data_IF_225940401255
#
_entry.id   IF_225940401255
#
_cell.length_a   1.000
_cell.length_b   1.000
_cell.length_c   1.000
_cell.angle_alpha   90.00
_cell.angle_beta   90.00
_cell.angle_gamma   90.00
#
_symmetry.space_group_name_H-M   'P 1'
#
loop_
_entity.id
_entity.type
_entity.pdbx_description
1 polymer ?
#
# COMPACT_ATOMS: atom_id res chain seq x y z
N UNK A 1 -3.73 -30.97 -1.40
CA UNK A 1 -4.07 -29.82 -0.75
C UNK A 1 -5.09 -29.04 -1.56
N UNK A 2 -5.92 -28.51 -1.18
CA UNK A 2 -7.03 -27.36 -1.29
C UNK A 2 -6.55 -26.45 -1.46
N UNK A 3 -6.64 -25.90 -2.73
CA UNK A 3 -5.90 -24.68 -3.37
C UNK A 3 -6.71 -23.46 -2.41
N UNK A 4 -6.15 -22.93 -1.52
CA UNK A 4 -6.28 -21.87 -0.88
C UNK A 4 -6.18 -20.37 -1.01
N UNK A 5 -6.13 -20.45 -1.95
CA UNK A 5 -5.94 -18.98 -2.98
C UNK A 5 -7.03 -17.83 -1.92
N UNK A 6 -6.93 -16.89 -1.47
CA UNK A 6 -7.75 -15.39 -1.46
C UNK A 6 -7.75 -15.13 -2.31
N UNK A 7 -8.61 -14.73 -2.57
CA UNK A 7 -9.10 -13.68 -4.08
C UNK A 7 -8.45 -11.92 -3.63
N UNK A 8 -7.38 -11.83 -4.78
CA UNK A 8 -6.99 -10.36 -4.09
C UNK A 8 -8.01 -9.45 -5.09
N UNK A 9 -8.13 -7.63 -4.15
CA UNK A 9 -8.54 -6.75 -5.48
C UNK A 9 -7.29 -6.61 -6.29
N UNK A 10 -6.06 -7.02 -6.26
CA UNK A 10 -5.49 -6.68 -7.34
C UNK A 10 -5.63 -7.35 -8.72
N UNK A 11 -6.43 -8.57 -8.47
CA UNK A 11 -7.08 -9.92 -9.47
C UNK A 11 -7.63 -8.89 -10.57
N UNK A 12 -8.73 -8.54 -10.14
CA UNK A 12 -9.68 -7.77 -11.47
C UNK A 12 -8.77 -6.26 -11.42
N UNK A 13 -7.61 -5.47 -10.86
CA UNK A 13 -6.85 -4.70 -11.13
C UNK A 13 -5.86 -5.27 -12.53
N UNK A 14 -5.57 -6.50 -12.30
CA UNK A 14 -4.45 -6.73 -12.86
C UNK A 14 -5.02 -7.16 -14.92
N UNK A 15 -6.02 -8.19 -14.51
CA UNK A 15 -7.09 -7.87 -15.61
C UNK A 15 -7.92 -7.12 -16.45
N UNK A 16 -8.13 -5.79 -15.46
CA UNK A 16 -8.20 -4.48 -16.55
C UNK A 16 -6.99 -3.77 -17.04
N UNK A 17 -5.63 -4.00 -16.36
CA UNK A 17 -4.45 -3.54 -16.83
C UNK A 17 -3.94 -4.85 -18.47
N UNK A 18 -4.33 -5.88 -17.97
CA UNK A 18 -4.06 -6.81 -19.18
C UNK A 18 -4.87 -6.15 -20.40
N UNK A 19 -5.82 -6.04 -20.39
CA UNK A 19 -6.77 -5.63 -21.35
C UNK A 19 -6.11 -4.46 -21.87
N UNK A 20 -5.69 -3.22 -21.53
CA UNK A 20 -5.28 -2.05 -21.93
C UNK A 20 -3.57 -2.25 -22.65
N UNK A 21 -2.65 -3.00 -21.84
CA UNK A 21 -1.82 -2.92 -21.53
C UNK A 21 -0.46 -4.17 -22.80
N UNK A 22 0.31 -3.73 -23.15
CA UNK A 22 1.30 -4.66 -23.93
C UNK A 22 1.60 -5.88 -22.15
N UNK A 23 1.79 -5.46 -21.25
CA UNK A 23 2.27 -5.70 -20.11
C UNK A 23 1.83 -5.18 -18.82
N UNK A 24 2.05 -5.90 -18.03
CA UNK A 24 2.27 -5.65 -16.74
C UNK A 24 3.04 -5.33 -15.57
N UNK A 25 3.62 -4.65 -14.53
CA UNK A 25 4.40 -4.98 -13.94
C UNK A 25 3.77 -4.75 -12.76
N UNK A 26 4.03 -5.94 -11.79
CA UNK A 26 3.41 -5.80 -10.29
C UNK A 26 4.46 -5.74 -9.05
N UNK A 27 4.48 -4.70 -8.30
CA UNK A 27 5.05 -4.84 -7.44
C UNK A 27 4.31 -4.38 -6.30
N UNK A 28 5.30 -4.54 -4.90
CA UNK A 28 5.12 -4.63 -3.92
C UNK A 28 5.92 -5.02 -2.67
N UNK A 29 5.44 -5.18 -1.50
CA UNK A 29 6.41 -5.71 -0.27
C UNK A 29 6.67 -7.68 -0.43
N UNK A 30 7.34 -7.91 -0.29
CA UNK A 30 8.17 -9.37 -0.19
C UNK A 30 6.75 -9.77 0.37
N UNK A 31 6.46 -11.20 0.35
CA UNK A 31 5.72 -11.95 0.57
C UNK A 31 4.11 -11.62 0.85
N UNK A 32 3.74 -10.59 -0.50
CA UNK A 32 2.34 -9.79 -0.28
C UNK A 32 1.49 -10.63 -0.92
N UNK A 33 1.92 -11.55 -1.65
CA UNK A 33 1.15 -12.35 -2.85
C UNK A 33 1.06 -12.51 -4.49
N UNK A 34 2.24 -11.42 -4.61
CA UNK A 34 2.29 -10.96 -6.26
C UNK A 34 2.19 -12.35 -7.31
N UNK A 35 3.21 -13.37 -6.70
CA UNK A 35 3.44 -14.37 -7.74
C UNK A 35 2.19 -15.14 -7.73
N UNK A 36 1.09 -15.26 -6.97
CA UNK A 36 0.19 -16.06 -6.73
C UNK A 36 -1.23 -15.25 -7.61
N UNK A 37 -0.96 -14.27 -7.59
CA UNK A 37 -2.25 -13.55 -8.08
C UNK A 37 -1.40 -13.39 -9.25
N UNK A 38 -0.38 -13.24 -9.77
CA UNK A 38 -0.10 -13.22 -11.42
C UNK A 38 0.10 -14.82 -12.09
N UNK A 39 0.00 -15.78 -11.16
CA UNK A 39 0.16 -17.33 -11.59
C UNK A 39 -1.18 -17.62 -12.23
N UNK A 40 -2.15 -16.65 -11.36
CA UNK A 40 -3.70 -17.35 -11.75
C UNK A 40 -4.60 -16.91 -13.38
N UNK A 41 -3.04 -15.48 -13.72
CA UNK A 41 -3.78 -15.10 -15.43
C UNK A 41 -2.32 -15.47 -16.06
N UNK A 42 -1.70 -16.03 -15.64
CA UNK A 42 -0.78 -16.22 -16.54
C UNK A 42 -0.93 -17.65 -17.43
N UNK A 43 -0.57 -17.16 -18.89
CA UNK A 43 -0.99 -18.75 -19.80
C UNK A 43 0.47 -19.41 -19.57
N UNK A 44 1.26 -18.72 -19.47
CA UNK A 44 2.79 -19.79 -19.24
C UNK A 44 3.43 -19.07 -18.33
N UNK A 45 4.58 -19.58 -17.22
CA UNK A 45 5.56 -18.77 -16.26
C UNK A 45 6.92 -19.28 -16.55
N UNK A 46 7.89 -18.43 -16.64
CA UNK A 46 9.03 -18.48 -16.12
C UNK A 46 9.63 -17.73 -14.55
N UNK A 47 10.43 -18.54 -13.87
CA UNK A 47 10.91 -18.26 -12.91
C UNK A 47 12.39 -17.78 -13.24
N UNK A 48 12.66 -16.46 -12.84
CA UNK A 48 14.07 -16.35 -13.17
C UNK A 48 15.32 -17.23 -12.38
N UNK A 49 14.70 -17.00 -11.06
CA UNK A 49 15.46 -17.59 -10.28
C UNK A 49 15.98 -18.81 -10.22
N UNK A 50 15.08 -19.30 -10.62
CA UNK A 50 15.10 -21.24 -10.02
C UNK A 50 14.98 -22.29 -11.70
N UNK A 51 14.81 -21.25 -12.76
CA UNK A 51 14.58 -21.93 -14.38
C UNK A 51 15.95 -22.27 -14.49
N UNK A 52 16.76 -23.31 -14.79
CA UNK A 52 18.09 -23.40 -15.07
C UNK A 52 17.85 -23.13 -16.91
N UNK A 53 17.76 -23.06 -17.80
CA UNK A 53 17.31 -22.33 -19.17
C UNK A 53 18.10 -21.15 -19.18
N UNK A 54 17.91 -20.11 -17.85
CA UNK A 54 17.92 -18.68 -17.88
C UNK A 54 19.53 -18.30 -18.02
N UNK A 55 20.25 -18.95 -17.52
CA UNK A 55 21.92 -18.14 -17.50
C UNK A 55 22.36 -18.94 -19.37
N UNK A 56 21.96 -20.22 -19.86
CA UNK A 56 22.56 -20.57 -21.03
C UNK A 56 21.20 -19.02 -22.73
N UNK A 57 20.08 -18.91 -21.83
CA UNK A 57 19.27 -18.32 -22.77
C UNK A 57 19.67 -16.56 -22.72
N UNK A 58 20.38 -16.00 -21.51
CA UNK A 58 20.21 -14.84 -20.96
C UNK A 58 22.07 -14.85 -22.21
N UNK A 59 22.66 -15.50 -22.06
CA UNK A 59 24.47 -15.55 -23.14
C UNK A 59 24.00 -15.74 -24.61
N UNK A 60 22.80 -16.55 -25.00
CA UNK A 60 22.57 -16.82 -26.25
C UNK A 60 21.61 -15.52 -26.98
N UNK A 61 20.24 -15.98 -26.37
CA UNK A 61 19.08 -15.34 -27.05
C UNK A 61 18.26 -15.35 -26.03
N UNK A 62 17.86 -13.95 -25.46
CA UNK A 62 17.11 -13.72 -23.92
C UNK A 62 15.86 -13.61 -24.74
N UNK A 63 15.27 -13.98 -25.89
CA UNK A 63 13.69 -14.10 -26.35
C UNK A 63 13.20 -14.83 -26.20
N UNK A 64 14.07 -16.10 -26.29
CA UNK A 64 13.49 -17.40 -26.12
C UNK A 64 13.14 -17.31 -24.19
N UNK A 65 13.00 -16.82 -23.81
CA UNK A 65 12.89 -16.53 -22.29
C UNK A 65 10.95 -15.95 -22.42
N UNK A 66 11.06 -15.38 -23.03
CA UNK A 66 10.04 -14.65 -23.76
C UNK A 66 8.69 -15.14 -24.07
N UNK A 67 8.96 -16.21 -25.30
CA UNK A 67 8.48 -17.39 -25.94
C UNK A 67 7.45 -18.32 -24.85
N UNK A 68 5.96 -18.15 -24.68
CA UNK A 68 5.48 -19.29 -24.22
C UNK A 68 3.49 -18.70 -24.68
N UNK A 69 2.81 -19.02 -23.71
CA UNK A 69 1.74 -18.72 -24.00
C UNK A 69 1.32 -17.44 -23.32
N UNK A 70 0.44 -16.54 -23.53
CA UNK A 70 0.41 -15.37 -23.34
C UNK A 70 -0.63 -15.17 -22.25
N UNK A 71 -1.07 -14.52 -21.09
CA UNK A 71 -0.07 -14.32 -20.64
C UNK A 71 1.07 -14.51 -19.92
N UNK A 72 2.63 -14.11 -20.57
CA UNK A 72 3.38 -14.93 -19.83
C UNK A 72 4.13 -14.08 -18.93
N UNK A 73 4.27 -14.98 -17.93
CA UNK A 73 4.58 -14.33 -16.18
C UNK A 73 6.40 -14.77 -16.38
N UNK A 74 6.68 -13.42 -16.03
CA UNK A 74 8.30 -13.37 -15.51
C UNK A 74 8.55 -13.42 -14.07
N UNK A 75 8.48 -13.92 -13.31
CA UNK A 75 8.98 -13.75 -12.19
C UNK A 75 10.41 -13.46 -11.74
N UNK A 76 10.52 -12.74 -10.68
CA UNK A 76 11.63 -11.91 -9.84
C UNK A 76 12.91 -11.53 -11.10
N UNK A 77 11.99 -11.05 -12.02
CA UNK A 77 12.20 -10.18 -13.10
C UNK A 77 13.79 -9.22 -13.39
N UNK A 78 14.09 -8.87 -11.76
CA UNK A 78 14.49 -8.24 -11.55
C UNK A 78 16.26 -8.66 -11.31
N UNK A 79 16.65 -9.70 -11.38
CA UNK A 79 17.54 -10.69 -11.00
C UNK A 79 17.75 -10.34 -12.56
N UNK A 80 17.49 -10.41 -13.73
CA UNK A 80 17.87 -10.28 -14.91
C UNK A 80 17.13 -8.84 -15.64
N UNK A 81 17.45 -7.72 -14.99
CA UNK A 81 16.91 -6.33 -15.97
C UNK A 81 16.55 -6.44 -17.44
N UNK A 82 17.71 -6.61 -17.90
CA UNK A 82 17.89 -6.95 -19.63
C UNK A 82 16.32 -7.57 -20.04
N UNK A 83 15.94 -8.25 -19.71
CA UNK A 83 14.71 -8.81 -19.49
C UNK A 83 13.51 -8.15 -20.28
N UNK A 84 13.29 -7.14 -19.24
CA UNK A 84 12.83 -5.78 -19.48
C UNK A 84 12.49 -5.25 -20.97
N UNK A 85 14.09 -4.79 -20.91
CA UNK A 85 14.33 -4.37 -22.42
C UNK A 85 13.99 -5.19 -23.85
N UNK A 86 13.84 -6.65 -23.90
CA UNK A 86 13.30 -7.66 -24.41
C UNK A 86 11.90 -7.61 -24.70
N UNK A 87 11.33 -7.50 -23.20
CA UNK A 87 9.93 -8.11 -23.51
C UNK A 87 9.36 -6.50 -23.64
N UNK A 88 9.57 -5.16 -24.22
CA UNK A 88 9.04 -3.96 -24.07
C UNK A 88 9.19 -4.50 -26.03
N UNK A 89 10.44 -4.24 -26.69
CA UNK A 89 10.52 -4.92 -27.92
C UNK A 89 9.70 -5.89 -28.47
N UNK A 90 9.34 -7.01 -27.61
CA UNK A 90 8.32 -8.06 -28.12
C UNK A 90 6.86 -7.29 -28.15
N UNK A 91 6.22 -6.82 -27.38
CA UNK A 91 5.24 -6.12 -26.90
C UNK A 91 5.10 -5.03 -28.71
N UNK A 92 6.52 -4.56 -29.03
CA UNK A 92 6.05 -3.49 -30.03
C UNK A 92 5.95 -4.54 -31.77
N UNK A 93 7.04 -5.03 -31.51
CA UNK A 93 6.81 -6.37 -32.72
C UNK A 93 5.63 -6.80 -32.97
N UNK A 94 4.55 -7.44 -31.91
CA UNK A 94 3.42 -8.51 -31.72
C UNK A 94 2.33 -7.65 -31.51
N UNK A 95 2.28 -6.49 -31.67
CA UNK A 95 1.74 -5.13 -31.22
C UNK A 95 -0.07 -5.62 -30.43
N UNK A 96 0.29 -6.52 -29.92
CA UNK A 96 -0.90 -7.14 -29.20
C UNK A 96 -0.81 -6.68 -27.51
N UNK A 97 -1.84 -6.85 -26.61
CA UNK A 97 -2.23 -6.67 -25.30
C UNK A 97 -2.13 -7.92 -24.46
N UNK A 98 -1.91 -7.74 -23.23
CA UNK A 98 -1.63 -9.07 -22.50
C UNK A 98 -0.85 -9.92 -22.61
N UNK A 99 0.35 -9.75 -23.22
CA UNK A 99 1.68 -10.69 -23.53
C UNK A 99 2.60 -10.90 -22.44
N UNK A 100 2.77 -10.08 -21.69
CA UNK A 100 3.44 -10.05 -20.17
C UNK A 100 2.99 -9.80 -18.72
N UNK A 101 3.02 -10.48 -17.72
CA UNK A 101 3.32 -10.09 -16.49
C UNK A 101 4.72 -10.40 -15.71
N UNK A 102 5.42 -9.08 -15.13
CA UNK A 102 6.27 -8.81 -14.54
C UNK A 102 5.96 -8.93 -12.77
N UNK A 103 6.44 -9.82 -12.40
CA UNK A 103 6.39 -9.59 -10.97
C UNK A 103 8.23 -9.25 -9.82
N UNK A 104 8.12 -8.62 -9.14
CA UNK A 104 9.40 -7.73 -8.31
C UNK A 104 9.09 -7.57 -7.08
N UNK A 105 9.78 -7.54 -6.09
CA UNK A 105 9.85 -7.39 -4.92
C UNK A 105 11.01 -5.88 -4.68
N UNK A 106 11.53 -5.58 -5.40
CA UNK A 106 12.09 -4.73 -5.57
C UNK A 106 12.41 -3.59 -6.84
N UNK A 107 11.58 -2.39 -6.75
CA UNK A 107 12.12 -1.38 -7.45
C UNK A 107 13.20 -1.33 -8.33
N UNK A 108 13.43 -1.20 -9.64
CA UNK A 108 14.77 -1.52 -10.00
C UNK A 108 15.69 -0.14 -10.35
N UNK A 109 16.42 0.35 -10.25
CA UNK A 109 17.69 0.87 -10.08
C UNK A 109 17.27 1.93 -11.22
N UNK A 110 17.64 3.15 -11.17
CA UNK A 110 17.57 4.06 -12.29
C UNK A 110 18.51 3.53 -13.51
N UNK A 111 19.24 3.07 -13.67
CA UNK A 111 20.24 2.77 -14.43
C UNK A 111 19.92 1.11 -14.91
N UNK A 112 18.97 0.68 -14.14
CA UNK A 112 19.24 -0.99 -14.03
C UNK A 112 17.97 -1.35 -15.70
N UNK A 113 17.35 -0.11 -16.05
CA UNK A 113 16.72 -0.84 -17.33
C UNK A 113 17.11 0.80 -18.35
N UNK A 114 17.38 0.25 -19.58
CA UNK A 114 17.55 1.23 -20.82
C UNK A 114 16.30 2.31 -20.81
N UNK A 115 15.13 1.80 -20.45
CA UNK A 115 13.90 2.49 -20.87
C UNK A 115 13.05 1.86 -20.11
N UNK A 116 12.06 3.12 -19.79
CA UNK A 116 11.23 3.24 -18.46
C UNK A 116 9.72 2.33 -18.73
N UNK A 117 9.61 1.87 -20.28
CA UNK A 117 8.48 1.07 -20.67
C UNK A 117 6.96 1.52 -21.01
N UNK A 118 7.14 2.88 -20.67
CA UNK A 118 5.90 3.74 -20.41
C UNK A 118 5.33 4.16 -21.66
N UNK A 119 4.30 3.57 -22.24
CA UNK A 119 3.22 3.45 -22.95
C UNK A 119 2.79 1.64 -23.32
N UNK A 120 3.96 0.77 -22.68
CA UNK A 120 4.01 -0.76 -23.17
C UNK A 120 3.54 -1.29 -21.91
N UNK A 121 3.70 -0.86 -20.51
CA UNK A 121 3.74 -1.64 -19.46
C UNK A 121 2.69 -0.57 -18.66
N UNK A 122 1.88 -1.91 -17.82
CA UNK A 122 1.10 -0.57 -16.45
C UNK A 122 1.77 -1.33 -15.47
N UNK A 123 1.45 -0.22 -14.57
CA UNK A 123 2.47 -0.89 -12.70
C UNK A 123 0.94 -0.85 -12.31
N UNK A 124 1.23 -2.21 -11.63
CA UNK A 124 0.32 -2.43 -10.40
C UNK A 124 1.44 -2.73 -9.32
N UNK A 125 0.86 -1.92 -8.26
CA UNK A 125 1.41 -2.03 -6.87
C UNK A 125 0.43 -2.75 -5.41
N UNK A 126 0.61 -3.94 -5.70
CA UNK A 126 0.13 -5.05 -4.90
C UNK A 126 0.81 -4.64 -3.33
N UNK A 127 -0.27 -4.41 -2.32
CA UNK A 127 -0.46 -4.04 -0.61
C UNK A 127 -0.51 -5.25 -0.13
N UNK A 128 -0.04 -5.61 1.45
CA UNK A 128 -0.31 -6.35 2.15
C UNK A 128 -1.88 -6.93 2.29
N UNK A 129 -2.29 -7.70 2.58
CA UNK A 129 -4.36 -8.06 2.57
C UNK A 129 -4.66 -7.03 2.87
N UNK A 130 -6.00 -6.40 2.86
CA UNK A 130 -7.05 -5.70 3.27
C UNK A 130 -7.98 -6.41 4.31
N UNK A 131 -9.03 -5.64 4.96
CA UNK A 131 -9.62 -6.62 5.90
C UNK A 131 -10.42 -7.32 5.15
N UNK A 132 -10.96 -6.45 4.18
CA UNK A 132 -12.00 -6.87 3.02
C UNK A 132 -11.51 -8.30 2.50
N UNK A 133 -10.10 -8.59 2.02
CA UNK A 133 -9.39 -9.88 1.51
C UNK A 133 -9.05 -11.09 2.65
N UNK A 134 -8.96 -10.48 3.91
CA UNK A 134 -8.88 -11.57 5.02
C UNK A 134 -9.92 -11.67 6.19
N UNK A 135 -11.31 -11.46 5.36
CA UNK A 135 -12.94 -11.60 5.80
C UNK A 135 -13.49 -10.79 6.87
N UNK A 136 -12.04 -9.78 7.29
CA UNK A 136 -12.56 -9.00 8.52
C UNK A 136 -13.77 -8.28 8.00
N UNK A 137 -13.42 -7.24 7.15
CA UNK A 137 -14.60 -6.30 6.79
C UNK A 137 -15.43 -7.36 5.82
N UNK A 138 -16.94 -6.91 5.71
CA UNK A 138 -17.83 -7.86 5.36
C UNK A 138 -18.13 -7.02 3.85
N UNK A 139 -17.43 -5.40 3.55
CA UNK A 139 -17.68 -5.33 2.13
C UNK A 139 -19.24 -4.47 2.11
N UNK A 140 -19.85 -4.02 3.42
CA UNK A 140 -21.07 -3.39 2.99
C UNK A 140 -20.83 -2.12 2.66
N UNK A 141 -20.00 -1.49 2.49
CA UNK A 141 -19.89 -0.30 2.34
C UNK A 141 -18.66 0.08 1.15
N UNK A 142 -19.57 -0.12 -0.10
CA UNK A 142 -18.47 -0.34 -1.29
C UNK A 142 -18.01 1.57 -1.53
N UNK A 143 -16.75 1.56 -1.48
CA UNK A 143 -16.21 2.71 -1.97
C UNK A 143 -16.52 3.71 -3.32
N UNK A 144 -16.62 2.73 -4.21
CA UNK A 144 -16.50 3.11 -5.50
C UNK A 144 -18.45 3.57 -5.30
N UNK A 145 -19.01 3.36 -5.13
CA UNK A 145 -20.37 2.97 -4.82
C UNK A 145 -20.92 4.35 -3.93
N UNK A 146 -20.09 4.63 -3.07
CA UNK A 146 -19.95 5.70 -2.12
C UNK A 146 -19.66 7.20 -2.90
N UNK A 147 -18.38 6.84 -3.26
CA UNK A 147 -18.44 8.19 -4.36
C UNK A 147 -19.46 8.43 -5.67
N UNK A 148 -19.73 7.66 -5.96
CA UNK A 148 -20.71 7.00 -7.20
C UNK A 148 -21.81 7.84 -6.12
N UNK A 149 -22.08 8.52 -5.30
CA UNK A 149 -23.15 9.28 -4.65
C UNK A 149 -24.23 8.02 -4.30
N UNK A 150 -24.04 7.07 -4.09
CA UNK A 150 -25.27 6.26 -3.65
C UNK A 150 -24.85 6.15 -2.04
N UNK A 151 -26.10 5.53 -1.61
CA UNK A 151 -26.10 5.95 -0.26
C UNK A 151 -25.74 4.23 0.48
N UNK A 152 -24.84 3.94 1.66
CA UNK A 152 -24.97 2.78 2.28
C UNK A 152 -25.99 2.68 2.93
N UNK A 153 -26.10 0.90 2.98
CA UNK A 153 -27.79 0.40 3.85
C UNK A 153 -27.19 0.74 5.05
N UNK A 154 -27.99 0.59 6.20
CA UNK A 154 -27.41 0.30 7.84
C UNK A 154 -27.06 -0.75 7.96
N UNK A 155 -25.90 -0.82 8.40
CA UNK A 155 -25.19 -2.10 8.88
C UNK A 155 -24.37 -2.21 10.05
N UNK A 156 -24.38 -3.04 10.70
CA UNK A 156 -23.46 -3.47 11.72
C UNK A 156 -22.24 -4.38 11.92
N UNK A 157 -21.04 -3.92 11.16
CA UNK A 157 -20.06 -5.15 10.86
C UNK A 157 -19.82 -5.97 12.34
N UNK A 158 -19.39 -7.23 11.97
CA UNK A 158 -18.76 -7.77 13.27
C UNK A 158 -17.50 -7.69 14.16
N UNK A 159 -16.61 -6.93 13.29
CA UNK A 159 -15.31 -6.49 13.76
C UNK A 159 -15.28 -6.07 14.86
N UNK A 160 -15.33 -6.57 16.43
CA UNK A 160 -14.73 -5.76 17.28
C UNK A 160 -13.72 -4.83 17.34
N UNK A 161 -13.75 -3.72 18.37
CA UNK A 161 -12.48 -3.02 18.60
C UNK A 161 -11.18 -3.65 19.49
N UNK A 162 -11.65 -4.91 20.36
CA UNK A 162 -10.27 -5.25 20.52
C UNK A 162 -9.98 -6.56 19.96
N UNK A 163 -10.06 -7.26 18.78
CA UNK A 163 -10.28 -7.63 17.56
C UNK A 163 -9.07 -6.64 16.20
N UNK A 164 -9.67 -5.60 16.69
CA UNK A 164 -8.83 -4.44 15.52
C UNK A 164 -7.47 -4.36 16.11
N UNK A 165 -7.19 -4.33 17.38
CA UNK A 165 -5.97 -4.55 17.98
C UNK A 165 -4.65 -5.71 17.85
N UNK A 166 -6.13 -6.74 17.51
CA UNK A 166 -5.26 -8.36 17.43
C UNK A 166 -4.78 -7.99 15.61
N UNK A 167 -5.40 -7.81 14.87
CA UNK A 167 -5.29 -7.26 13.57
C UNK A 167 -4.62 -6.37 12.88
N UNK A 168 -4.24 -5.44 13.79
CA UNK A 168 -3.48 -4.37 13.54
C UNK A 168 -1.51 -5.11 13.93
N UNK A 169 -1.89 -6.37 14.54
CA UNK A 169 -0.35 -6.63 14.92
C UNK A 169 -0.09 -7.75 14.31
N UNK A 170 -0.82 -8.48 13.54
CA UNK A 170 -0.69 -9.94 13.05
C UNK A 170 -0.64 -9.30 11.73
N UNK A 171 -1.07 -8.51 10.90
CA UNK A 171 -0.97 -7.59 10.16
C UNK A 171 -1.59 -8.60 8.70
N UNK A 172 -1.45 -8.16 7.37
CA UNK A 172 -1.89 -8.54 6.28
C UNK A 172 -0.96 -9.42 5.26
N UNK A 173 -0.19 -10.32 5.84
CA UNK A 173 0.87 -10.78 4.89
C UNK A 173 0.15 -12.28 4.60
N UNK A 174 -0.45 -12.99 3.79
CA UNK A 174 -0.90 -13.63 3.13
C UNK A 174 -0.67 -15.19 4.07
N UNK A 175 0.70 -15.33 4.37
CA UNK A 175 0.95 -16.79 5.31
C UNK A 175 0.69 -16.49 6.79
N UNK A 176 0.13 -15.20 7.10
CA UNK A 176 0.23 -15.21 8.60
C UNK A 176 -1.54 -15.39 8.63
N UNK A 177 -2.40 -15.80 7.73
CA UNK A 177 -4.02 -15.68 8.19
C UNK A 177 -4.23 -17.14 8.58
N UNK A 178 -3.51 -18.06 8.33
CA UNK A 178 -4.49 -19.38 8.93
C UNK A 178 -3.58 -19.71 10.32
N UNK A 179 -2.18 -18.57 11.17
CA UNK A 179 -1.73 -19.06 12.27
C UNK A 179 -2.31 -18.53 13.26
N UNK A 180 -1.64 -18.92 14.43
CA UNK A 180 -2.07 -18.27 15.49
C UNK A 180 -2.04 -16.90 15.69
N UNK A 181 -1.93 -16.23 16.72
CA UNK A 181 -1.70 -14.36 16.63
C UNK A 181 -0.39 -14.00 17.11
N UNK A 182 -0.63 -15.28 17.97
CA UNK A 182 1.44 -15.09 18.66
C UNK A 182 2.14 -15.36 17.90
N UNK A 183 2.47 -16.35 16.50
CA UNK A 183 2.97 -17.28 15.56
C UNK A 183 3.01 -15.96 14.57
N UNK A 184 2.03 -15.07 14.14
CA UNK A 184 1.90 -14.14 13.03
C UNK A 184 2.53 -12.76 13.91
N UNK A 185 2.36 -12.60 15.09
CA UNK A 185 3.51 -11.39 15.60
C UNK A 185 4.64 -11.96 15.02
N UNK A 186 5.20 -13.27 15.88
CA UNK A 186 6.79 -13.48 15.34
C UNK A 186 7.19 -13.17 14.16
N UNK A 187 5.86 -13.97 13.23
CA UNK A 187 6.89 -13.70 11.37
C UNK A 187 6.84 -12.73 11.12
N UNK A 188 6.16 -11.88 11.42
CA UNK A 188 6.36 -10.14 11.23
C UNK A 188 7.27 -9.68 11.85
N UNK A 189 8.02 -10.73 13.04
CA UNK A 189 9.41 -9.49 14.05
C UNK A 189 10.18 -10.45 12.88
N UNK A 190 10.58 -11.06 12.32
CA UNK A 190 11.57 -12.32 11.65
C UNK A 190 11.39 -11.23 10.47
N UNK A 191 10.14 -11.29 9.91
CA UNK A 191 10.26 -10.32 8.41
C UNK A 191 10.92 -9.17 8.26
N UNK A 192 10.64 -8.64 9.67
CA UNK A 192 11.16 -6.78 9.77
C UNK A 192 12.62 -6.96 9.95
N UNK A 193 13.25 -8.07 10.60
CA UNK A 193 14.34 -8.20 10.93
C UNK A 193 15.27 -8.61 9.20
N UNK A 194 14.92 -9.50 8.92
CA UNK A 194 15.16 -10.11 7.25
C UNK A 194 15.10 -8.92 6.60
N UNK A 195 14.11 -7.48 6.18
CA UNK A 195 14.55 -6.61 5.82
C UNK A 195 15.58 -5.86 6.27
N UNK A 196 15.65 -5.57 7.30
CA UNK A 196 17.07 -4.87 8.12
C UNK A 196 18.50 -5.51 7.64
N UNK A 197 18.31 -6.98 7.49
CA UNK A 197 19.78 -7.81 7.81
C UNK A 197 20.21 -7.94 6.32
N UNK A 198 19.14 -8.16 5.23
CA UNK A 198 18.93 -8.77 4.24
C UNK A 198 18.26 -8.23 2.92
N UNK A 199 17.42 -7.78 2.77
CA UNK A 199 16.74 -7.23 1.30
C UNK A 199 17.46 -5.49 1.41
N UNK A 200 17.48 -4.81 2.33
CA UNK A 200 17.67 -3.85 2.35
C UNK A 200 19.03 -3.71 1.32
N UNK A 201 19.82 -4.97 1.38
CA UNK A 201 21.04 -4.94 1.00
C UNK A 201 21.11 -5.14 -0.85
N UNK A 202 19.80 -5.49 -1.17
CA UNK A 202 19.64 -5.65 -2.21
C UNK A 202 19.31 -4.83 -3.19
N UNK A 203 19.29 -3.36 -2.42
CA UNK A 203 18.80 -2.37 -3.47
C UNK A 203 20.14 -1.01 -3.33
N UNK A 204 20.21 -1.78 -5.18
CA UNK A 204 21.98 -0.83 -5.17
C UNK A 204 22.85 -1.61 -4.96
N UNK A 205 24.19 -0.84 -5.53
CA UNK A 205 25.22 -1.29 -4.87
C UNK A 205 25.47 -0.63 -4.12
N UNK A 206 25.43 -0.17 -2.93
CA UNK A 206 25.80 0.39 -1.40
C UNK A 206 25.37 -0.57 -0.33
N UNK A 207 26.26 -0.98 0.27
CA UNK A 207 26.07 -1.52 1.55
C UNK A 207 25.65 -0.51 2.25
N UNK A 208 24.22 -0.67 3.23
CA UNK A 208 24.11 -0.11 4.41
C UNK A 208 24.35 -1.26 5.68
N UNK A 209 24.38 0.29 6.59
CA UNK A 209 24.33 -0.53 7.95
C UNK A 209 23.16 -1.15 8.57
N UNK A 210 22.83 -2.37 9.13
CA UNK A 210 21.80 -2.80 9.33
C UNK A 210 21.16 -2.35 10.40
N UNK A 211 21.96 -1.65 11.73
CA UNK A 211 21.86 -1.16 12.46
C UNK A 211 21.06 0.17 12.25
N UNK A 212 21.78 0.79 11.49
CA UNK A 212 21.23 2.39 11.15
C UNK A 212 19.78 2.21 10.28
N UNK A 213 19.19 1.04 9.41
CA UNK A 213 18.27 0.52 9.23
C UNK A 213 17.20 0.49 10.29
N UNK A 214 17.49 -0.18 11.26
CA UNK A 214 16.58 -0.68 12.10
C UNK A 214 16.24 0.61 13.27
N UNK A 215 17.19 1.85 13.37
CA UNK A 215 17.11 3.16 13.89
C UNK A 215 15.78 3.74 12.95
N UNK A 216 16.10 3.79 11.39
CA UNK A 216 15.09 4.78 10.50
C UNK A 216 13.66 4.18 11.00
N UNK A 217 13.91 2.17 11.19
CA UNK A 217 12.50 1.77 10.77
C UNK A 217 11.95 2.03 12.36
N UNK A 218 12.41 2.27 12.78
CA UNK A 218 12.17 2.33 14.80
C UNK A 218 11.76 4.01 14.56
N UNK A 219 12.19 5.04 13.94
CA UNK A 219 11.92 6.09 14.08
C UNK A 219 10.65 6.40 13.01
N UNK A 220 10.48 5.78 11.77
CA UNK A 220 9.50 5.53 11.60
C UNK A 220 8.28 5.26 11.92
N UNK A 221 8.11 4.61 12.67
CA UNK A 221 7.38 3.45 13.45
C UNK A 221 6.84 4.22 14.74
N UNK A 222 7.91 5.03 15.43
CA UNK A 222 7.70 5.52 16.46
C UNK A 222 6.27 6.76 16.07
N UNK A 223 6.40 7.56 14.87
CA UNK A 223 5.59 8.50 14.48
C UNK A 223 5.11 8.18 13.00
N UNK A 224 4.55 6.92 12.88
CA UNK A 224 3.66 6.75 12.30
C UNK A 224 2.13 7.57 11.73
N UNK A 225 2.19 7.66 10.89
CA UNK A 225 0.75 8.59 9.81
C UNK A 225 1.03 10.11 10.67
N UNK A 226 2.71 10.52 10.81
CA UNK A 226 2.49 11.75 10.98
C UNK A 226 3.39 12.72 9.75
N UNK A 227 3.54 13.96 9.84
CA UNK A 227 4.27 14.31 9.18
C UNK A 227 5.89 14.63 9.97
N UNK A 228 6.68 13.25 9.24
CA UNK A 228 8.04 13.21 9.50
C UNK A 228 9.25 13.76 8.38
N UNK A 229 9.59 14.60 9.34
CA UNK A 229 9.99 15.49 8.33
C UNK A 229 11.62 14.79 8.28
N UNK A 230 12.40 14.73 6.95
CA UNK A 230 14.17 13.75 6.41
C UNK A 230 14.74 14.30 7.90
N UNK A 231 14.77 15.56 8.34
CA UNK A 231 15.71 16.30 9.08
C UNK A 231 15.67 15.52 10.58
N UNK A 232 14.23 15.55 10.89
CA UNK A 232 14.36 14.55 12.34
C UNK A 232 14.91 13.11 12.11
N UNK A 233 14.41 12.69 10.98
CA UNK A 233 15.24 10.73 11.15
C UNK A 233 16.20 11.06 11.11
N UNK A 234 16.93 11.74 10.35
CA UNK A 234 18.51 11.94 10.09
C UNK A 234 19.09 12.20 11.77
N UNK A 235 18.63 12.79 12.67
CA UNK A 235 18.82 13.05 13.78
C UNK A 235 18.39 12.07 15.11
N UNK A 236 17.56 11.35 14.77
CA UNK A 236 17.04 10.15 15.60
C UNK A 236 18.00 8.83 15.38
N UNK A 237 18.78 9.24 13.88
CA UNK A 237 19.27 8.16 13.70
C UNK A 237 20.88 8.67 13.66
N UNK A 238 21.47 9.33 13.94
CA UNK A 238 23.07 10.13 14.32
C UNK A 238 23.91 10.23 13.03
N UNK A 239 23.17 10.60 11.44
CA UNK A 239 23.71 10.38 10.22
C UNK A 239 23.34 11.66 9.80
N UNK A 240 23.72 12.00 8.20
CA UNK A 240 23.68 13.12 7.34
C UNK A 240 22.31 13.48 6.60
N UNK A 241 21.82 14.04 6.60
CA UNK A 241 20.33 14.43 5.96
C UNK A 241 20.73 13.20 4.73
N UNK A 242 21.44 13.45 4.06
CA UNK A 242 21.83 12.80 2.71
C UNK A 242 21.66 11.55 2.89
N UNK A 243 22.55 10.99 4.03
CA UNK A 243 21.95 9.16 4.31
C UNK A 243 21.10 9.09 4.79
N UNK A 244 20.16 9.39 5.83
CA UNK A 244 19.05 9.33 6.29
C UNK A 244 18.09 9.24 4.42
N UNK A 245 18.04 9.93 3.82
CA UNK A 245 17.30 10.11 2.71
C UNK A 245 17.58 8.73 1.92
N UNK A 246 19.12 8.28 1.85
CA UNK A 246 19.02 7.21 0.81
C UNK A 246 18.62 5.96 1.95
N UNK A 247 19.01 5.61 2.82
CA UNK A 247 18.01 4.89 3.89
C UNK A 247 16.23 4.90 3.29
N UNK A 248 15.83 5.93 3.74
CA UNK A 248 14.32 6.25 3.22
C UNK A 248 14.26 5.80 1.75
N UNK A 249 14.57 6.35 0.91
CA UNK A 249 14.35 5.90 -0.51
C UNK A 249 15.04 4.45 -0.51
N UNK A 250 16.03 3.84 -0.24
CA UNK A 250 15.77 2.18 -0.26
C UNK A 250 14.94 1.26 0.26
N UNK A 251 14.15 1.96 1.15
CA UNK A 251 12.62 1.09 1.88
C UNK A 251 11.83 1.17 1.43
N UNK A 252 11.69 2.38 0.95
CA UNK A 252 10.56 2.72 -0.45
C UNK A 252 10.71 2.20 -1.74
N UNK A 253 12.01 0.99 -1.93
CA UNK A 253 11.75 0.77 -3.44
C UNK A 253 11.79 -0.43 -2.75
N UNK A 254 12.28 -0.90 -1.76
CA UNK A 254 11.69 -3.00 -1.09
C UNK A 254 9.63 -2.55 -0.75
N UNK A 255 9.51 -1.46 -1.13
CA UNK A 255 7.68 -1.28 -0.79
C UNK A 255 7.77 -1.45 0.78
N UNK A 256 8.54 -1.10 1.79
CA UNK A 256 8.74 -1.43 3.59
C UNK A 256 7.90 0.27 3.98
N UNK A 257 8.61 0.98 3.59
CA UNK A 257 8.43 2.41 3.86
C UNK A 257 7.57 3.10 2.76
N UNK A 258 6.22 3.76 2.79
CA UNK A 258 5.04 4.52 2.43
C UNK A 258 4.92 5.90 2.60
N UNK A 259 4.74 6.60 1.52
CA UNK A 259 4.69 8.17 1.70
C UNK A 259 2.90 8.29 1.67
N UNK A 260 2.57 9.31 2.28
CA UNK A 260 1.27 9.52 2.22
C UNK A 260 1.42 11.20 2.14
N UNK A 261 1.38 11.77 0.88
CA UNK A 261 1.80 12.87 -0.07
C UNK A 261 0.90 14.04 0.89
N UNK A 262 1.19 15.44 0.70
CA UNK A 262 0.49 16.51 0.83
C UNK A 262 -0.54 16.20 -0.37
N UNK A 263 -2.04 16.90 0.01
CA UNK A 263 -2.70 17.14 -1.31
C UNK A 263 -2.82 18.69 -1.43
N UNK A 264 -3.32 18.83 -3.10
CA UNK A 264 -3.37 20.29 -2.85
C UNK A 264 -4.87 20.72 -3.64
N UNK A 265 -5.28 21.55 -3.60
CA UNK A 265 -6.40 21.98 -4.44
C UNK A 265 -6.04 22.86 -6.02
N UNK A 266 -4.65 23.19 -6.02
CA UNK A 266 -4.40 24.02 -6.94
C UNK A 266 -3.55 22.93 -7.35
N UNK A 267 -3.48 22.77 -9.25
CA UNK A 267 -2.86 21.38 -9.84
C UNK A 267 -1.09 22.38 -10.02
N UNK A 268 -0.83 23.64 -9.95
CA UNK A 268 0.16 24.48 -9.86
C UNK A 268 0.81 24.90 -8.07
N UNK A 269 0.17 24.25 -7.17
CA UNK A 269 0.81 24.77 -6.13
C UNK A 269 1.92 24.22 -5.79
N UNK A 270 3.44 25.47 -6.00
CA UNK A 270 4.34 25.09 -5.27
C UNK A 270 4.81 24.38 -3.82
N UNK A 271 3.37 25.20 -2.35
CA UNK A 271 3.39 25.06 -1.25
C UNK A 271 3.26 24.06 -1.21
N UNK A 272 2.55 23.07 -1.77
CA UNK A 272 2.06 21.70 -1.50
C UNK A 272 3.38 20.51 -1.67
N UNK A 273 4.92 20.62 -2.58
CA UNK A 273 5.89 20.13 -2.64
C UNK A 273 6.66 20.78 -1.74
N UNK A 274 6.48 21.09 -0.85
CA UNK A 274 7.22 21.50 0.04
C UNK A 274 6.89 21.32 1.53
N UNK A 275 5.85 20.54 1.71
CA UNK A 275 5.30 19.97 3.00
C UNK A 275 5.62 18.64 3.20
N UNK A 276 5.77 18.02 3.57
CA UNK A 276 6.89 16.82 4.34
C UNK A 276 5.25 15.74 3.91
N UNK A 277 5.48 14.76 3.81
CA UNK A 277 4.26 13.16 3.63
C UNK A 277 4.44 12.89 4.93
N UNK A 278 3.00 12.64 5.01
CA UNK A 278 2.70 11.58 6.56
C UNK A 278 3.48 10.81 5.79
N UNK A 279 4.07 10.12 7.16
CA UNK A 279 4.93 8.60 6.85
C UNK A 279 4.44 7.18 7.23
N UNK A 280 3.94 6.27 6.80
CA UNK A 280 3.83 5.13 6.73
C UNK A 280 4.45 3.47 6.79
N UNK A 281 4.60 2.91 7.62
CA UNK A 281 5.41 1.56 6.42
C UNK A 281 3.74 0.89 5.94
N UNK A 282 4.65 0.11 5.01
CA UNK A 282 3.39 -0.49 4.17
C UNK A 282 2.11 -1.54 4.82
N UNK A 283 2.56 -2.27 6.06
CA UNK A 283 1.83 -2.55 6.96
C UNK A 283 1.50 -2.18 8.01
N UNK A 284 0.59 -1.59 8.95
CA UNK A 284 0.36 -1.38 10.45
C UNK A 284 0.96 -2.39 11.06
N UNK A 285 1.31 -3.56 11.13
CA UNK A 285 1.75 -4.82 12.03
C UNK A 285 3.13 -4.72 11.85
N UNK A 286 3.86 -4.01 10.51
CA UNK A 286 5.60 -3.65 10.65
C UNK A 286 5.88 -2.71 11.43
N UNK A 287 4.92 -1.52 11.76
CA UNK A 287 5.45 -0.78 12.97
C UNK A 287 5.00 -1.81 14.21
N UNK A 288 4.24 -1.89 14.57
CA UNK A 288 4.55 -2.87 16.42
C UNK A 288 5.37 -3.56 16.06
N UNK A 289 5.79 -4.46 15.14
CA UNK A 289 6.85 -5.76 15.19
C UNK A 289 8.53 -4.92 15.32
N UNK A 290 8.73 -3.68 14.85
CA UNK A 290 9.79 -2.74 15.16
C UNK A 290 9.77 -2.19 16.32
N UNK A 291 8.48 -2.04 16.76
CA UNK A 291 8.69 -1.07 18.39
C UNK A 291 8.78 -3.00 19.18
N UNK A 292 8.55 -3.61 18.70
CA UNK A 292 8.81 -4.74 19.74
C UNK A 292 7.24 -5.07 20.56
N UNK A 293 6.08 -4.46 20.41
CA UNK A 293 5.07 -4.16 21.19
C UNK A 293 4.18 -5.05 20.40
N UNK A 294 2.97 -5.53 21.29
CA UNK A 294 2.04 -6.18 21.15
C UNK A 294 0.79 -5.72 21.34
N UNK A 295 -0.99 -6.64 21.15
CA UNK A 295 -2.45 -5.72 21.13
C UNK A 295 -3.04 -5.03 22.43
N UNK A 296 -1.67 -5.54 23.59
CA UNK A 296 -2.37 -5.03 24.64
C UNK A 296 -1.39 -3.63 25.07
N UNK A 297 -0.57 -3.75 24.46
CA UNK A 297 0.51 -2.10 24.35
C UNK A 297 -0.58 -1.06 23.36
N UNK A 298 -1.03 -1.75 22.81
CA UNK A 298 -1.92 -0.19 21.89
C UNK A 298 -2.77 -0.05 22.66
N UNK A 299 -3.84 -0.77 23.16
CA UNK A 299 -4.76 -0.97 24.30
C UNK A 299 -4.38 0.10 25.65
N UNK A 300 -3.46 -0.28 25.63
CA UNK A 300 -2.63 0.79 27.03
C UNK A 300 -2.53 2.22 26.64
N UNK A 301 -2.17 2.43 24.86
CA UNK A 301 -2.09 4.02 24.48
C UNK A 301 -2.90 4.05 23.34
N UNK A 302 -4.10 4.73 23.87
CA UNK A 302 -5.10 5.16 22.71
C UNK A 302 -4.14 6.33 21.55
N UNK A 303 -3.48 7.32 21.78
CA UNK A 303 -2.79 8.06 20.95
C UNK A 303 -2.05 7.45 20.00
N UNK A 304 -0.96 6.30 20.32
CA UNK A 304 -0.89 6.22 19.26
C UNK A 304 -1.77 4.62 18.43
N UNK A 305 -2.29 4.12 19.33
CA UNK A 305 -3.69 3.54 18.42
C UNK A 305 -4.25 4.10 17.75
N UNK A 306 -4.51 5.69 17.59
CA UNK A 306 -5.35 6.53 16.36
C UNK A 306 -4.05 6.66 15.89
N UNK A 307 -2.82 6.44 15.92
CA UNK A 307 -1.88 6.88 14.44
C UNK A 307 -1.95 5.72 13.74
N UNK A 308 -1.66 4.68 14.59
CA UNK A 308 -1.64 3.11 13.74
C UNK A 308 -3.12 2.94 13.07
N UNK A 309 -3.96 3.49 13.48
CA UNK A 309 -5.66 3.65 13.11
C UNK A 309 -5.60 4.04 12.04
N UNK A 310 -5.22 5.14 11.79
CA UNK A 310 -5.03 6.30 10.62
C UNK A 310 -4.23 5.46 9.66
N UNK A 311 -3.27 4.40 10.28
CA UNK A 311 -2.35 4.29 9.03
C UNK A 311 -2.55 3.07 8.31
N UNK A 312 -3.62 2.11 9.47
CA UNK A 312 -4.12 1.30 8.85
C UNK A 312 -5.27 1.88 7.87
N UNK A 313 -5.98 2.57 8.25
CA UNK A 313 -7.05 3.19 6.97
C UNK A 313 -6.61 3.72 5.78
N UNK A 314 -5.39 4.40 5.59
CA UNK A 314 -5.08 5.14 4.70
C UNK A 314 -4.70 3.86 4.00
N UNK A 315 -3.82 2.53 3.88
CA UNK A 315 -3.33 1.34 3.51
C UNK A 315 -4.84 0.80 2.77
N UNK A 316 -5.75 0.82 3.78
CA UNK A 316 -7.53 0.00 3.07
C UNK A 316 -7.20 0.78 1.81
N UNK A 317 -7.79 2.03 2.03
CA UNK A 317 -8.03 3.15 1.06
C UNK A 317 -7.64 3.05 -0.53
N UNK A 318 -6.05 2.84 -0.16
CA UNK A 318 -4.80 2.96 -1.05
C UNK A 318 -5.23 1.41 -2.24
N UNK A 319 -5.69 -0.03 -1.03
CA UNK A 319 -5.90 -1.35 -1.62
C UNK A 319 -7.53 -1.16 -2.42
N UNK A 320 -7.93 -0.37 -1.67
CA UNK A 320 -9.27 -0.72 -2.58
C UNK A 320 -9.16 0.48 -3.15
N UNK A 321 -9.24 1.07 -3.79
CA UNK A 321 -9.43 2.36 -4.81
C UNK A 321 -8.36 2.17 -6.14
N UNK A 322 -7.27 1.69 -5.36
CA UNK A 322 -5.94 1.85 -6.28
C UNK A 322 -5.39 3.13 -6.76
N UNK A 323 -5.65 4.32 -5.84
CA UNK A 323 -5.22 5.31 -6.11
C UNK A 323 -4.51 5.73 -5.12
N UNK A 324 -3.50 6.91 -5.29
CA UNK A 324 -2.99 7.84 -4.01
C UNK A 324 -3.88 8.41 -3.21
N UNK A 325 -3.64 8.25 -2.10
CA UNK A 325 -4.10 8.76 -1.02
C UNK A 325 -3.06 9.40 -0.59
N UNK A 326 -3.80 11.16 0.25
CA UNK A 326 -3.15 12.42 0.50
C UNK A 326 -3.59 12.57 1.61
N UNK A 327 -2.77 13.83 2.42
CA UNK A 327 -2.87 13.69 3.69
C UNK A 327 -3.81 15.35 2.83
N UNK A 328 -3.94 16.29 4.35
CA UNK A 328 -4.50 17.50 3.45
C UNK A 328 -4.52 18.24 4.79
N UNK A 329 -3.94 19.54 4.70
CA UNK A 329 -3.84 20.72 5.67
C UNK A 329 -3.96 22.10 4.72
N UNK A 330 -5.01 22.93 5.54
CA UNK A 330 -5.14 24.02 4.72
C UNK A 330 -4.23 25.06 5.50
N UNK A 331 -3.86 26.13 5.00
CA UNK A 331 -3.29 27.44 5.66
C UNK A 331 -4.41 27.78 6.88
N UNK A 332 -5.11 27.76 7.20
CA UNK A 332 -5.89 27.66 8.09
C UNK A 332 -6.23 26.66 9.99
N UNK A 333 -4.95 25.63 9.42
CA UNK A 333 -4.73 24.60 9.87
C UNK A 333 -5.85 23.50 9.91
N UNK A 334 -6.72 24.19 9.33
CA UNK A 334 -8.09 22.77 9.22
C UNK A 334 -7.09 21.57 8.93
N UNK A 335 -7.44 20.92 8.84
CA UNK A 335 -6.80 19.45 8.59
C UNK A 335 -8.15 18.01 8.08
N UNK A 336 -7.67 16.81 7.42
CA UNK A 336 -8.45 15.79 7.52
C UNK A 336 -7.05 14.77 7.19
N UNK A 337 -7.39 13.82 7.58
CA UNK A 337 -6.75 12.24 7.03
C UNK A 337 -6.55 12.22 6.08
N UNK A 338 -7.29 11.89 5.29
CA UNK A 338 -6.98 11.28 4.00
C UNK A 338 -7.98 12.09 3.25
N UNK A 339 -7.14 12.19 1.91
CA UNK A 339 -8.20 12.65 0.45
C UNK A 339 -7.79 11.66 -1.32
N UNK A 340 -8.90 11.26 -1.34
CA UNK A 340 -8.55 10.33 -2.53
C UNK A 340 -9.52 11.30 -3.56
N UNK A 341 -8.87 11.39 -4.43
CA UNK A 341 -9.30 12.17 -6.19
C UNK A 341 -9.82 11.35 -6.99
N UNK A 342 -11.12 11.43 -6.97
CA UNK A 342 -11.48 10.92 -8.40
C UNK A 342 -11.78 11.82 -9.51
N UNK A 343 -11.90 11.67 -10.76
CA UNK A 343 -12.22 12.46 -11.84
C UNK A 343 -12.63 13.51 -11.71
N UNK A 344 -14.40 13.63 -11.06
CA UNK A 344 -15.21 15.15 -10.47
C UNK A 344 -15.60 15.31 -9.07
N UNK A 345 -15.14 14.35 -8.23
CA UNK A 345 -15.13 14.30 -7.45
C UNK A 345 -13.95 13.67 -6.31
N UNK A 346 -13.63 14.53 -4.92
CA UNK A 346 -12.61 14.28 -4.10
C UNK A 346 -13.30 13.70 -3.08
N UNK A 347 -12.83 12.40 -2.65
CA UNK A 347 -13.57 11.88 -1.48
C UNK A 347 -12.45 12.25 0.38
N UNK A 348 -13.13 12.97 0.88
CA UNK A 348 -12.46 13.38 1.77
C UNK A 348 -12.61 12.40 3.26
N UNK A 349 -11.90 12.12 3.79
CA UNK A 349 -11.76 11.01 5.01
C UNK A 349 -11.31 11.97 6.33
N UNK A 350 -12.29 11.06 7.61
CA UNK A 350 -11.92 11.96 8.99
C UNK A 350 -11.95 10.39 9.46
N UNK A 351 -10.75 9.97 10.13
CA UNK A 351 -10.53 8.54 11.09
C UNK A 351 -10.69 9.08 12.29
N UNK A 352 -11.34 7.95 12.74
CA UNK A 352 -11.96 8.38 14.65
C UNK A 352 -11.89 7.05 14.68
N UNK A 353 -10.73 6.72 16.32
CA UNK A 353 -11.20 5.44 16.84
C UNK A 353 -12.61 5.34 17.88
N UNK A 354 -13.14 6.35 17.95
CA UNK A 354 -14.16 6.17 18.32
C UNK A 354 -15.29 6.63 17.78
N UNK A 355 -16.67 6.68 18.03
CA UNK A 355 -18.29 6.49 17.41
C UNK A 355 -18.95 7.22 18.08
N UNK A 356 -18.73 7.89 19.24
CA UNK A 356 -19.89 8.11 20.21
C UNK A 356 -20.28 9.68 19.27
N UNK A 357 -21.39 10.51 19.85
CA UNK A 357 -22.51 11.43 18.71
C UNK A 357 -21.21 12.29 18.77
N UNK A 358 -20.75 13.04 20.14
CA UNK A 358 -19.75 13.84 19.94
C UNK A 358 -18.14 13.97 19.15
N UNK A 359 -17.82 12.54 19.22
CA UNK A 359 -16.91 12.76 18.04
C UNK A 359 -16.64 12.56 16.43
N UNK A 360 -17.94 12.10 16.81
CA UNK A 360 -19.25 12.06 15.16
C UNK A 360 -19.29 13.43 14.67
N UNK A 361 -20.35 14.60 15.51
CA UNK A 361 -19.85 15.84 15.20
C UNK A 361 -19.05 17.07 15.12
N UNK A 362 -17.84 16.45 15.35
CA UNK A 362 -16.93 17.49 15.73
C UNK A 362 -16.16 16.46 14.54
N UNK A 363 -16.31 15.54 13.87
CA UNK A 363 -15.80 14.80 12.59
C UNK A 363 -16.22 15.65 11.63
N UNK A 364 -17.41 15.35 11.80
CA UNK A 364 -18.25 16.28 10.63
C UNK A 364 -18.23 17.70 10.26
N UNK A 365 -18.04 18.06 11.10
CA UNK A 365 -17.94 19.87 11.19
C UNK A 365 -16.68 20.21 10.71
N UNK A 366 -15.65 19.45 10.93
CA UNK A 366 -14.37 19.29 10.27
C UNK A 366 -14.34 18.98 9.10
N UNK A 367 -14.56 18.06 8.69
CA UNK A 367 -15.00 17.45 7.46
C UNK A 367 -15.90 19.08 6.14
N UNK A 368 -17.11 19.04 6.98
CA UNK A 368 -17.59 20.09 6.39
C UNK A 368 -17.01 21.31 6.33
N UNK A 369 -16.42 21.97 7.27
CA UNK A 369 -15.72 23.20 7.19
C UNK A 369 -14.70 23.11 6.19
N UNK A 370 -14.18 22.13 6.06
CA UNK A 370 -12.79 21.26 4.82
C UNK A 370 -13.44 21.84 3.55
N UNK A 371 -14.60 20.50 3.46
CA UNK A 371 -15.86 20.94 1.81
C UNK A 371 -15.71 22.29 1.74
N UNK A 372 -15.94 23.38 2.63
CA UNK A 372 -16.58 24.31 1.83
C UNK A 372 -15.47 25.53 1.80
N UNK A 373 -13.89 24.81 1.77
CA UNK A 373 -13.24 25.27 1.00
C UNK A 373 -12.74 25.12 -0.45
N UNK A 374 -13.62 24.08 -0.79
CA UNK A 374 -13.14 23.63 -1.60
C UNK A 374 -14.29 24.09 -3.47
N UNK A 375 -13.71 24.06 -4.53
CA UNK A 375 -14.34 24.42 -5.49
C UNK A 375 -14.84 23.22 -5.94
N UNK A 376 -14.42 21.71 -5.70
CA UNK A 376 -14.99 20.31 -6.55
C UNK A 376 -15.87 19.84 -5.37
N UNK A 377 -16.61 18.37 -6.29
CA UNK A 377 -17.35 18.28 -5.57
C UNK A 377 -17.34 17.09 -4.59
N UNK A 378 -17.21 17.02 -2.99
CA UNK A 378 -16.68 16.15 -2.08
C UNK A 378 -17.58 15.33 -1.97
N UNK A 379 -17.33 14.02 -1.23
CA UNK A 379 -18.16 13.01 -0.49
C UNK A 379 -17.44 13.47 1.04
N UNK A 380 -18.23 13.04 1.48
CA UNK A 380 -17.29 13.02 3.06
C UNK A 380 -17.43 11.85 3.59
N UNK A 381 -16.64 11.29 4.35
CA UNK A 381 -16.48 9.43 4.74
C UNK A 381 -15.57 9.98 6.57
N UNK A 382 -16.97 9.52 7.53
CA UNK A 382 -16.04 9.24 9.23
C UNK A 382 -15.55 7.39 8.59
N UNK A 383 -13.87 7.30 8.97
CA UNK A 383 -14.19 5.96 9.42
C UNK A 383 -13.90 6.01 10.96
N UNK A 384 -14.07 4.83 11.37
CA UNK A 384 -14.18 4.08 12.47
C UNK A 384 -13.76 3.28 12.92
N UNK A 385 -13.37 2.94 14.26
CA UNK A 385 -12.88 1.17 14.62
C UNK A 385 -14.39 0.11 14.77
N UNK A 386 -15.45 0.84 14.50
CA UNK A 386 -16.79 0.12 15.55
C UNK A 386 -17.66 0.95 15.18
N UNK A 387 -18.68 0.56 15.45
CA UNK A 387 -19.90 1.06 15.36
C UNK A 387 -21.16 1.19 14.09
N UNK A 388 -22.06 1.27 13.82
CA UNK A 388 -22.99 1.23 12.79
C UNK A 388 -22.63 1.82 11.75
N UNK A 389 -22.64 1.42 10.02
CA UNK A 389 -22.79 2.33 8.79
C UNK A 389 -23.80 3.28 8.68
N UNK A 390 -23.96 4.26 8.82
CA UNK A 390 -25.12 5.03 8.13
C UNK A 390 -24.78 6.26 7.34
N UNK A 391 -25.43 7.33 6.95
CA UNK A 391 -25.55 8.21 6.59
C UNK A 391 -26.26 9.23 7.61
N UNK A 392 -25.50 10.47 7.92
CA UNK A 392 -26.27 11.58 8.68
C UNK A 392 -27.25 12.29 8.15
N UNK A 393 -28.07 13.06 9.01
CA UNK A 393 -28.71 14.01 8.45
C UNK A 393 -28.41 15.15 7.46
N UNK A 394 -26.82 15.28 7.71
CA UNK A 394 -26.03 16.20 7.63
C UNK A 394 -25.25 15.65 6.30
N UNK A 395 -25.93 14.85 5.65
CA UNK A 395 -25.10 13.77 4.43
C UNK A 395 -23.60 13.40 4.48
N UNK A 396 -23.13 13.92 5.43
CA UNK A 396 -21.74 12.82 6.02
C UNK A 396 -22.06 11.20 6.00
N UNK A 397 -21.09 10.14 5.73
CA UNK A 397 -21.12 8.94 5.69
C UNK A 397 -20.75 8.92 7.02
N UNK A 398 -21.02 7.63 7.63
CA UNK A 398 -20.14 7.14 9.08
C UNK A 398 -20.10 5.31 8.75
N UNK A 399 -18.85 5.07 8.66
CA UNK A 399 -18.36 3.77 8.31
C UNK A 399 -17.80 3.08 9.08
N UNK A 400 -17.60 1.91 9.99
CA UNK A 400 -16.52 1.32 10.76
C UNK A 400 -15.86 0.45 9.70
N UNK A 401 -14.42 0.42 9.56
CA UNK A 401 -13.39 0.05 9.20
C UNK A 401 -13.72 -1.35 8.71
N UNK A 402 -14.77 -2.20 9.29
CA UNK A 402 -14.75 -3.37 9.00
C UNK A 402 -15.87 -3.74 7.73
N UNK A 403 -16.71 -2.55 7.60
CA UNK A 403 -17.49 -2.31 6.21
C UNK A 403 -17.02 -1.78 5.14
N UNK A 404 -15.46 -1.85 4.75
CA UNK A 404 -14.80 -1.04 3.82
C UNK A 404 -14.78 -2.18 2.70
N UNK A 405 -15.18 -1.66 1.72
CA UNK A 405 -15.14 -2.80 0.51
C UNK A 405 -14.87 -1.90 -0.66
N UNK A 406 -14.30 -2.52 -2.11
CA UNK A 406 -14.02 -1.87 -2.97
C UNK A 406 -14.62 -1.35 -4.07
#
# INVERSE_FOLDING_TARGET
MVDSYIARIADAQLEAALRRQGGVLIQGPKGCGKTETASRQAGSILNVETDPSVPLAMATDPRWLLDGEAPRLVDEWQLHPRLWDFARHEIDRRKAKGQFIFTGSTAPGVNATRHSGAGRFARLTMSTMTLFESGESDGSVSLRDVVAGKSPAFATPPLAFADLANRMCRGGLPYNMDLSLEDAIQNVRDYMQTVADVDIHTVGDVTRDSERVRRVLRSIARAVGTELGLQMIATDVEVSRDTARDYLDALSRIFVSVDQPAWSTHLRSKATLRKSPKRHLADPSFAMAVLERGPHHLMQDPRYFGQLFESLVVHELRALTGKTVYHARLNTKLEVDAVVSFDDVDLLVEVKLGYTPEILDHAADTLKRFADQLERETVLLIVTSGGPVHRRADGVIVAPIGALGP
#
